data_IF_402487735369
#
_entry.id   IF_402487735369
#
_cell.length_a   1.000
_cell.length_b   1.000
_cell.length_c   1.000
_cell.angle_alpha   90.00
_cell.angle_beta   90.00
_cell.angle_gamma   90.00
#
_symmetry.space_group_name_H-M   'P 1'
#
loop_
_entity.id
_entity.type
_entity.pdbx_description
1 polymer ?
#
# COMPACT_ATOMS: atom_id res chain seq x y z
N UNK A 1 -9.22 -19.48 -6.85
CA UNK A 1 -7.68 -19.12 -6.45
C UNK A 1 -8.14 -18.71 -5.32
N UNK A 2 -7.68 -19.41 -4.24
CA UNK A 2 -8.20 -19.24 -2.91
C UNK A 2 -7.01 -18.02 -2.46
N UNK A 3 -7.12 -16.83 -1.83
CA UNK A 3 -6.63 -15.61 -1.35
C UNK A 3 -5.69 -15.66 0.13
N UNK A 4 -4.72 -15.94 -0.04
CA UNK A 4 -4.29 -15.47 1.04
C UNK A 4 -3.39 -14.42 1.57
N UNK A 5 -3.77 -13.70 2.61
CA UNK A 5 -3.00 -13.01 3.27
C UNK A 5 -1.71 -12.99 4.92
N UNK A 6 -0.59 -13.11 4.28
CA UNK A 6 0.66 -13.62 5.24
C UNK A 6 1.09 -12.33 6.14
N UNK A 7 0.51 -12.79 7.45
CA UNK A 7 0.93 -11.79 8.81
C UNK A 7 2.10 -12.04 9.89
N UNK A 8 2.99 -11.48 10.32
CA UNK A 8 3.77 -11.59 11.61
C UNK A 8 3.01 -11.11 12.77
N UNK A 9 3.31 -11.92 13.96
CA UNK A 9 2.68 -11.53 15.27
C UNK A 9 4.18 -10.81 15.91
N UNK A 10 3.41 -9.36 16.34
CA UNK A 10 4.68 -8.63 17.21
C UNK A 10 3.44 -7.87 18.21
N UNK A 11 4.95 -8.08 19.20
CA UNK A 11 4.53 -7.36 20.91
C UNK A 11 3.62 -6.01 20.11
N UNK A 12 2.48 -5.96 21.35
CA UNK A 12 1.34 -5.21 21.75
C UNK A 12 2.03 -4.23 22.40
N UNK A 13 2.89 -3.43 22.48
CA UNK A 13 3.77 -2.19 23.05
C UNK A 13 2.46 -0.82 23.49
N UNK A 14 1.72 -0.88 23.31
CA UNK A 14 0.19 -0.24 23.79
C UNK A 14 -0.40 -0.45 25.10
N UNK A 15 -0.82 -1.74 25.39
CA UNK A 15 -1.05 -2.39 26.38
C UNK A 15 -0.20 -2.65 27.18
N UNK A 16 0.37 -2.04 28.72
CA UNK A 16 0.69 -1.74 29.59
C UNK A 16 0.06 -3.14 30.42
N UNK A 17 -0.96 -3.48 30.23
CA UNK A 17 -1.66 -4.57 31.73
C UNK A 17 -1.71 -6.19 31.13
N UNK A 18 -1.60 -5.90 29.45
CA UNK A 18 -1.27 -7.77 28.92
C UNK A 18 -0.49 -7.62 28.08
N UNK A 19 0.51 -8.32 28.88
CA UNK A 19 2.22 -8.62 27.98
C UNK A 19 1.72 -9.45 26.69
N UNK A 20 0.85 -10.60 26.77
CA UNK A 20 0.33 -11.49 25.99
C UNK A 20 -0.12 -11.16 24.48
N UNK A 21 -0.93 -10.10 24.73
CA UNK A 21 -1.37 -9.16 23.44
C UNK A 21 -0.83 -9.63 22.81
N UNK A 22 -0.49 -9.42 21.27
CA UNK A 22 -0.25 -9.90 19.80
C UNK A 22 -1.03 -9.05 18.78
N UNK A 23 -0.05 -8.19 18.14
CA UNK A 23 -0.34 -7.62 17.15
C UNK A 23 -0.02 -8.17 15.40
N UNK A 24 -1.07 -8.41 14.79
CA UNK A 24 -0.84 -8.62 13.62
C UNK A 24 -0.32 -8.04 12.55
N UNK A 25 0.41 -7.93 11.91
CA UNK A 25 1.25 -7.01 10.99
C UNK A 25 2.01 -8.11 9.35
N UNK A 26 1.04 -7.23 8.79
CA UNK A 26 1.46 -7.42 7.06
C UNK A 26 2.51 -8.19 6.76
N UNK A 27 3.16 -9.22 6.28
CA UNK A 27 4.20 -9.72 5.62
C UNK A 27 4.12 -9.03 4.03
N UNK A 28 4.20 -8.14 4.23
CA UNK A 28 4.07 -7.25 2.16
C UNK A 28 4.92 -8.32 1.62
N UNK A 29 4.14 -8.57 0.16
CA UNK A 29 4.67 -9.58 -0.66
C UNK A 29 5.33 -8.53 -1.50
N UNK A 30 5.60 -7.04 -1.62
CA UNK A 30 6.41 -6.10 -2.37
C UNK A 30 5.39 -4.99 -2.40
N UNK A 31 6.11 -4.22 -3.52
CA UNK A 31 5.37 -3.15 -4.26
C UNK A 31 5.37 -3.26 -5.97
N UNK A 32 3.83 -3.17 -6.23
CA UNK A 32 4.13 -3.31 -7.75
C UNK A 32 3.47 -1.86 -8.48
N UNK A 33 3.98 -1.42 -9.68
CA UNK A 33 3.61 -0.18 -10.31
C UNK A 33 2.58 -1.10 -11.48
N UNK A 34 2.05 0.03 -12.53
CA UNK A 34 1.43 -0.24 -13.12
C UNK A 34 1.87 -0.77 -14.54
N UNK A 35 2.98 -0.76 -14.92
CA UNK A 35 3.58 -1.74 -15.76
C UNK A 35 3.63 -3.14 -14.83
N UNK A 36 4.03 -3.49 -14.09
CA UNK A 36 3.82 -4.97 -13.17
C UNK A 36 2.26 -5.33 -13.43
N UNK A 37 1.36 -4.61 -13.32
CA UNK A 37 -0.06 -4.84 -13.45
C UNK A 37 0.02 -5.27 -14.80
N UNK A 38 0.22 -4.57 -15.65
CA UNK A 38 -0.05 -4.92 -17.10
C UNK A 38 0.26 -6.07 -17.49
N UNK A 39 2.01 -6.22 -17.19
CA UNK A 39 2.69 -7.65 -17.42
C UNK A 39 1.51 -8.69 -16.65
N UNK A 40 0.82 -9.07 -15.96
CA UNK A 40 0.11 -9.89 -15.41
C UNK A 40 -1.05 -10.00 -16.03
N UNK A 41 -1.36 -8.92 -16.68
CA UNK A 41 -2.48 -8.93 -17.72
C UNK A 41 -2.42 -9.57 -18.89
N UNK A 42 -1.07 -9.35 -19.58
CA UNK A 42 -0.44 -10.00 -20.63
C UNK A 42 -0.21 -11.44 -20.59
N UNK A 43 -0.09 -12.09 -19.42
CA UNK A 43 -0.19 -13.14 -19.13
C UNK A 43 -1.79 -13.82 -18.95
N UNK A 44 -2.70 -13.36 -19.10
CA UNK A 44 -4.43 -13.72 -19.09
C UNK A 44 -4.56 -13.80 -21.06
N UNK A 45 -4.68 -15.03 -21.30
CA UNK A 45 -5.26 -15.11 -22.71
C UNK A 45 -6.66 -14.76 -23.14
N UNK A 46 -6.35 -13.59 -23.18
CA UNK A 46 -7.91 -12.57 -23.93
C UNK A 46 -7.82 -11.99 -25.19
N UNK A 47 -7.04 -13.05 -25.96
CA UNK A 47 -6.83 -12.59 -27.56
C UNK A 47 -6.83 -11.04 -27.86
N UNK A 48 -6.34 -10.25 -27.06
CA UNK A 48 -6.01 -8.66 -27.06
C UNK A 48 -4.61 -8.75 -27.12
N UNK A 49 -4.13 -7.39 -28.11
CA UNK A 49 -2.76 -7.70 -28.11
C UNK A 49 -2.38 -6.21 -27.02
N UNK A 50 -0.94 -6.81 -26.55
CA UNK A 50 -0.74 -5.66 -25.17
C UNK A 50 -0.41 -4.58 -25.04
N UNK A 51 -0.44 -3.49 -26.89
CA UNK A 51 -0.24 -2.64 -26.89
C UNK A 51 -1.48 -1.99 -26.87
N UNK A 52 -3.30 -2.26 -26.69
CA UNK A 52 -4.30 -2.28 -27.18
C UNK A 52 -4.72 -2.58 -25.30
N UNK A 53 -4.41 -3.55 -24.62
CA UNK A 53 -4.63 -2.98 -23.40
C UNK A 53 -3.86 -2.11 -22.81
N UNK A 54 -2.64 -1.76 -23.11
CA UNK A 54 -1.73 -0.69 -22.29
C UNK A 54 -2.96 0.76 -22.56
N UNK A 55 -3.15 0.89 -23.98
CA UNK A 55 -3.87 1.90 -24.67
C UNK A 55 -5.35 2.08 -23.44
N UNK A 56 -5.90 0.94 -23.15
CA UNK A 56 -7.35 0.83 -22.87
C UNK A 56 -7.33 0.87 -21.47
N UNK A 57 -6.19 1.00 -20.26
CA UNK A 57 -6.06 1.05 -18.98
C UNK A 57 -5.26 2.21 -18.81
N UNK A 58 -4.67 2.97 -19.76
CA UNK A 58 -4.14 4.51 -20.25
C UNK A 58 -5.48 4.96 -20.28
N UNK A 59 -6.66 5.10 -20.71
CA UNK A 59 -7.48 5.89 -21.13
C UNK A 59 -8.38 6.03 -20.22
N UNK A 60 -8.73 4.46 -19.71
CA UNK A 60 -9.47 4.38 -18.37
C UNK A 60 -9.23 5.73 -17.23
N UNK A 61 -8.24 5.39 -17.26
CA UNK A 61 -7.57 6.24 -16.12
C UNK A 61 -7.65 7.62 -16.16
N UNK A 62 -7.32 8.19 -17.33
CA UNK A 62 -7.26 9.49 -17.34
C UNK A 62 -8.96 9.68 -17.72
N UNK A 63 -9.65 9.09 -17.71
CA UNK A 63 -10.96 9.54 -17.59
C UNK A 63 -11.59 9.35 -16.44
N UNK A 64 -11.30 8.85 -15.65
CA UNK A 64 -11.47 9.05 -14.26
C UNK A 64 -11.15 9.85 -13.81
N UNK A 65 -9.64 9.72 -13.92
CA UNK A 65 -9.45 11.34 -13.28
C UNK A 65 -10.26 12.85 -13.54
N UNK A 66 -10.07 12.82 -15.02
CA UNK A 66 -11.04 13.61 -15.01
C UNK A 66 -12.16 14.27 -14.71
N UNK A 67 -12.82 12.80 -14.30
CA UNK A 67 -14.40 13.17 -14.14
C UNK A 67 -14.20 13.24 -12.22
N UNK A 68 -12.97 12.76 -11.24
CA UNK A 68 -13.23 13.16 -10.15
C UNK A 68 -12.86 14.67 -10.28
N UNK A 69 -11.67 15.07 -11.13
CA UNK A 69 -11.17 16.61 -10.86
C UNK A 69 -12.42 17.41 -11.24
N UNK A 70 -13.70 16.92 -12.33
CA UNK A 70 -14.91 17.60 -12.35
C UNK A 70 -15.95 17.63 -11.16
N UNK A 71 -15.22 17.18 -10.25
CA UNK A 71 -16.65 16.59 -8.66
C UNK A 71 -17.22 15.61 -8.96
N UNK A 72 -16.96 14.74 -9.79
CA UNK A 72 -17.90 13.62 -9.76
C UNK A 72 -17.30 12.49 -8.24
N UNK A 73 -18.07 11.50 -8.08
CA UNK A 73 -17.66 10.48 -7.51
C UNK A 73 -17.79 9.52 -8.08
N UNK A 74 -16.47 8.73 -8.93
CA UNK A 74 -16.21 7.57 -9.26
C UNK A 74 -16.37 6.20 -8.59
N UNK A 75 -17.34 5.54 -8.95
CA UNK A 75 -16.65 3.98 -8.23
C UNK A 75 -16.41 3.40 -9.43
N UNK A 76 -15.36 2.91 -9.35
CA UNK A 76 -14.44 1.98 -10.29
C UNK A 76 -14.42 0.80 -9.93
N UNK A 77 -15.55 0.52 -9.17
CA UNK A 77 -16.09 -1.51 -9.28
C UNK A 77 -15.27 -2.35 -8.13
N UNK A 78 -14.05 -1.75 -8.00
CA UNK A 78 -13.17 -2.17 -6.85
C UNK A 78 -13.37 -1.36 -5.51
N UNK A 79 -13.17 0.14 -5.73
CA UNK A 79 -13.19 1.14 -4.80
C UNK A 79 -13.76 2.18 -5.25
N UNK A 80 -14.58 3.63 -4.41
CA UNK A 80 -15.25 4.61 -4.70
C UNK A 80 -14.67 6.01 -4.40
N UNK A 81 -14.00 6.38 -5.18
CA UNK A 81 -13.57 8.07 -5.01
C UNK A 81 -14.25 9.00 -5.19
N UNK A 82 -13.65 10.08 -4.06
CA UNK A 82 -14.54 10.68 -3.89
C UNK A 82 -13.66 12.35 -3.55
N UNK A 83 -13.49 13.45 -4.87
CA UNK A 83 -12.78 14.67 -4.20
C UNK A 83 -13.53 15.29 -3.11
N UNK A 84 -12.94 16.05 -2.24
CA UNK A 84 -13.01 17.05 -0.98
C UNK A 84 -12.18 17.86 -0.84
N UNK A 85 -12.49 18.81 -0.88
CA UNK A 85 -12.23 19.59 -0.40
C UNK A 85 -11.66 20.38 1.01
N UNK A 86 -10.48 20.88 1.46
CA UNK A 86 -10.19 20.74 2.90
C UNK A 86 -9.66 22.38 3.46
N UNK A 87 -9.81 23.24 4.07
CA UNK A 87 -9.29 24.67 5.18
C UNK A 87 -10.26 25.70 4.97
N UNK A 88 -9.92 26.44 5.39
CA UNK A 88 -10.84 27.79 5.98
C UNK A 88 -10.36 28.60 4.67
N UNK A 89 -11.83 28.74 4.07
CA UNK A 89 -11.65 29.90 3.08
C UNK A 89 -11.87 31.86 3.50
N UNK A 90 -10.50 32.45 3.67
CA UNK A 90 -10.98 33.64 4.32
C UNK A 90 -11.11 34.91 3.26
N UNK A 91 -12.13 35.56 3.12
CA UNK A 91 -12.77 36.62 1.83
C UNK A 91 -13.52 35.54 1.05
N UNK A 92 -13.49 34.52 1.08
CA UNK A 92 -14.31 33.36 -0.17
C UNK A 92 -13.35 33.45 -1.27
N UNK A 93 -12.12 33.28 -1.07
CA UNK A 93 -11.46 33.61 -2.14
C UNK A 93 -10.48 32.28 -1.83
N UNK A 94 -10.30 31.13 -2.77
CA UNK A 94 -9.65 30.10 -2.34
C UNK A 94 -8.14 30.32 -2.37
N UNK A 95 -7.11 30.28 -1.76
CA UNK A 95 -5.56 30.04 -1.51
C UNK A 95 -5.35 28.56 -1.49
N UNK A 96 -4.23 28.20 -2.18
CA UNK A 96 -3.34 26.91 -1.92
C UNK A 96 -2.44 26.96 -1.07
N UNK A 97 -2.30 27.32 -0.45
CA UNK A 97 -1.58 27.90 0.72
C UNK A 97 -2.11 27.10 2.06
N UNK A 98 -3.19 27.68 1.99
CA UNK A 98 -4.55 27.16 3.43
C UNK A 98 -5.65 26.32 3.30
N UNK A 99 -5.87 26.19 1.72
CA UNK A 99 -6.16 25.22 1.20
C UNK A 99 -6.17 23.95 0.54
N UNK A 100 -6.70 22.60 0.75
CA UNK A 100 -6.41 21.94 -0.51
C UNK A 100 -7.51 20.72 -1.15
N UNK A 101 -6.84 20.44 -2.05
CA UNK A 101 -8.04 19.17 -2.39
C UNK A 101 -7.43 18.03 -2.55
N UNK A 102 -8.70 16.73 -1.95
CA UNK A 102 -7.90 15.45 -2.01
C UNK A 102 -9.19 14.94 -2.46
N UNK A 103 -8.83 13.32 -2.61
CA UNK A 103 -9.48 12.32 -2.88
C UNK A 103 -9.19 11.43 -1.44
N UNK A 104 -10.47 10.98 -1.23
CA UNK A 104 -10.71 10.13 -0.27
C UNK A 104 -11.39 8.51 -1.09
N UNK A 105 -10.55 7.26 -0.63
CA UNK A 105 -10.81 6.15 -1.73
C UNK A 105 -11.90 5.34 -0.39
N UNK A 106 -12.67 4.64 -0.76
CA UNK A 106 -13.88 3.55 0.15
C UNK A 106 -13.65 2.80 -0.60
N UNK A 107 -13.34 1.37 0.04
CA UNK A 107 -13.65 -0.38 -0.57
C UNK A 107 -15.38 -0.17 -0.95
N UNK A 108 -15.24 -0.69 -2.56
CA UNK A 108 -16.52 -1.07 -3.00
C UNK A 108 -16.85 -2.53 -2.60
N UNK A 109 -18.42 -2.81 -3.09
CA UNK A 109 -18.82 -4.49 -2.46
C UNK A 109 -17.89 -5.20 -3.02
N UNK A 110 -17.70 -5.12 -4.54
CA UNK A 110 -16.86 -6.49 -4.61
C UNK A 110 -15.49 -6.77 -4.24
N UNK A 111 -14.76 -5.50 -3.90
CA UNK A 111 -13.51 -5.47 -2.76
C UNK A 111 -13.88 -6.19 -1.41
N UNK A 112 -14.74 -5.43 -0.88
CA UNK A 112 -15.45 -6.19 0.61
C UNK A 112 -16.15 -7.82 0.61
N UNK A 113 -16.40 -8.13 -0.29
CA UNK A 113 -16.93 -9.51 -0.57
C UNK A 113 -15.36 -10.24 -0.87
N UNK A 114 -14.76 -9.64 -1.42
CA UNK A 114 -13.21 -10.61 -1.52
C UNK A 114 -12.36 -10.70 -0.53
N UNK A 115 -12.57 -9.28 0.13
CA UNK A 115 -11.42 -9.76 1.57
C UNK A 115 -12.01 -10.34 2.51
N UNK A 116 -14.09 -10.91 2.41
CA UNK A 116 -14.29 -11.71 3.41
C UNK A 116 -14.10 -13.19 2.97
N UNK A 117 -13.40 -13.45 2.14
CA UNK A 117 -13.13 -14.69 1.71
C UNK A 117 -11.64 -14.76 1.57
N UNK A 118 -11.03 -14.41 2.16
CA UNK A 118 -9.17 -13.87 2.09
C UNK A 118 -9.21 -14.28 3.78
N UNK A 119 -8.44 -15.32 3.65
CA UNK A 119 -7.51 -16.11 4.34
C UNK A 119 -6.28 -15.10 5.18
N UNK A 120 -5.73 -15.31 6.20
CA UNK A 120 -4.90 -15.11 6.70
C UNK A 120 -3.93 -15.97 7.54
N UNK A 121 -3.05 -15.95 7.04
CA UNK A 121 -1.86 -17.55 7.16
C UNK A 121 -0.59 -16.44 8.46
N UNK A 122 -0.75 -17.15 10.09
CA UNK A 122 0.21 -16.52 10.38
C UNK A 122 1.90 -17.25 10.58
N UNK A 123 2.77 -16.36 10.06
CA UNK A 123 4.10 -16.97 9.99
C UNK A 123 5.04 -16.93 10.86
N UNK A 124 4.40 -16.57 12.40
CA UNK A 124 5.61 -16.40 13.26
C UNK A 124 5.46 -15.24 14.10
N UNK A 125 6.47 -15.00 15.02
CA UNK A 125 6.49 -13.91 15.53
C UNK A 125 7.52 -13.04 15.36
N UNK A 126 7.94 -12.35 15.09
CA UNK A 126 9.03 -10.90 15.01
C UNK A 126 9.09 -9.88 16.42
N UNK A 127 10.34 -9.71 16.80
CA UNK A 127 10.74 -8.68 17.09
C UNK A 127 9.90 -7.01 16.91
N UNK A 128 9.94 -6.41 17.75
CA UNK A 128 9.82 -5.07 17.63
C UNK A 128 10.88 -4.34 16.48
N UNK A 129 12.24 -4.99 17.03
CA UNK A 129 13.20 -3.97 16.34
C UNK A 129 12.86 -4.34 14.84
N UNK A 130 13.16 -5.24 14.38
CA UNK A 130 12.63 -5.96 12.89
C UNK A 130 11.29 -5.22 12.17
N UNK A 131 10.66 -4.92 13.09
CA UNK A 131 9.48 -4.30 12.42
C UNK A 131 10.02 -2.29 12.59
N UNK A 132 10.62 -1.92 12.99
CA UNK A 132 11.28 -0.39 12.80
C UNK A 132 11.87 -0.71 11.90
N UNK A 133 12.97 -1.24 11.36
CA UNK A 133 13.89 -1.79 10.10
C UNK A 133 12.77 -1.48 9.02
N UNK A 134 11.98 -2.25 8.66
CA UNK A 134 11.21 -2.33 8.21
C UNK A 134 10.62 -1.36 7.50
N UNK A 135 10.10 -0.36 8.44
CA UNK A 135 9.09 0.71 8.07
C UNK A 135 10.08 1.90 7.28
N UNK A 136 11.32 2.02 8.23
CA UNK A 136 12.66 2.83 7.81
C UNK A 136 12.72 3.07 6.64
N UNK A 137 13.18 1.80 5.79
CA UNK A 137 13.64 1.22 4.51
C UNK A 137 12.69 1.36 3.34
N UNK A 138 11.35 1.09 3.73
CA UNK A 138 9.62 2.16 3.35
C UNK A 138 9.70 3.38 3.26
N UNK A 139 10.44 4.27 4.06
CA UNK A 139 10.32 5.71 4.14
C UNK A 139 11.22 6.37 3.40
N UNK A 140 12.17 5.39 3.45
CA UNK A 140 13.93 6.05 2.21
C UNK A 140 13.72 5.66 0.78
N UNK A 141 12.76 4.54 0.79
CA UNK A 141 13.09 4.56 -0.86
C UNK A 141 13.95 3.74 -1.03
N UNK A 142 15.21 3.12 -0.66
CA UNK A 142 15.85 2.33 -0.90
C UNK A 142 15.93 1.02 -1.12
N UNK A 143 15.68 0.86 -2.27
CA UNK A 143 15.61 -0.44 -3.01
C UNK A 143 16.95 -0.74 -3.29
N UNK A 144 17.70 -1.19 -2.08
CA UNK A 144 18.70 -2.05 -2.76
C UNK A 144 19.10 -2.93 -0.96
N UNK A 145 18.99 -4.76 -2.19
CA UNK A 145 19.37 -5.22 -1.09
C UNK A 145 21.00 -5.67 -1.01
N UNK A 146 22.02 -4.74 -0.46
CA UNK A 146 23.26 -4.76 -0.42
C UNK A 146 23.48 -4.86 1.08
N UNK A 147 23.25 -5.86 1.94
CA UNK A 147 23.58 -6.28 3.17
C UNK A 147 25.23 -5.83 3.27
N UNK A 148 25.35 -5.10 3.95
CA UNK A 148 27.04 -5.13 4.40
C UNK A 148 26.70 -5.64 5.61
N UNK A 149 27.42 -6.86 5.55
CA UNK A 149 27.73 -7.49 6.59
C UNK A 149 29.08 -6.44 7.71
N UNK A 150 28.49 -6.07 8.43
CA UNK A 150 29.70 -5.57 9.69
C UNK A 150 30.52 -6.76 9.92
N UNK A 151 31.17 -7.25 10.38
CA UNK A 151 32.47 -7.32 10.57
C UNK A 151 32.86 -6.89 11.78
N UNK A 152 32.62 -7.34 12.63
CA UNK A 152 33.16 -6.80 13.98
C UNK A 152 34.23 -7.60 14.12
N UNK A 153 35.35 -6.96 13.99
CA UNK A 153 36.94 -7.62 14.26
C UNK A 153 36.94 -7.38 15.62
N UNK A 154 36.88 -8.29 16.79
CA UNK A 154 37.29 -8.37 18.04
C UNK A 154 38.84 -8.35 17.47
N UNK A 155 39.71 -7.45 18.33
CA UNK A 155 41.00 -6.67 18.73
C UNK A 155 41.05 -7.48 19.82
N UNK A 156 41.78 -8.37 20.20
CA UNK A 156 41.75 -8.91 21.38
C UNK A 156 43.52 -8.43 21.56
N UNK A 157 43.83 -7.57 22.47
CA UNK A 157 45.05 -6.70 22.98
C UNK A 157 45.50 -7.47 23.98
N UNK A 158 46.62 -8.55 23.82
CA UNK A 158 47.46 -8.55 24.73
C UNK A 158 48.64 -8.01 25.00
N UNK A 159 48.69 -7.48 26.35
CA UNK A 159 49.70 -7.70 27.43
C UNK A 159 49.33 -7.54 28.57
#
# INVERSE_FOLDING_TARGET
>A
MKKVLKGWLIDNAVTTDNKTDKILLLASAGSLTLDDVLEEMYKQDTGLRPETMRHSVTLYHRIVMDLILNGYSVNTGLFRAVPQLKGVVEGGVWNKENNSIYVSFTQDKALREAIAKTVVEILGEKSNIMYILETEDRKTGLKDGSATAVTTSSSEGRC
#
